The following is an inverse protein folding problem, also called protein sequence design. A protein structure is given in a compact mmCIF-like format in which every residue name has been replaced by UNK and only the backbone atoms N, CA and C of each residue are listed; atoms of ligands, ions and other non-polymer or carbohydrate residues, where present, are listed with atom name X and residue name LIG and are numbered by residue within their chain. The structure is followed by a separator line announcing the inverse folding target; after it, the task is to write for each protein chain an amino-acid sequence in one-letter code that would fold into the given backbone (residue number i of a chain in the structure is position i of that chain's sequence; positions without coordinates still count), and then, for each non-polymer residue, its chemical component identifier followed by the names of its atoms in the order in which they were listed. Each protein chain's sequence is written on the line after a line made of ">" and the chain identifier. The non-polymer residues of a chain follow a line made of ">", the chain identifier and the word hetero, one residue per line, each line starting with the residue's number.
data_IF_344160039122
#
_entry.id   IF_344160039122
#
_cell.length_a   1.000
_cell.length_b   1.000
_cell.length_c   1.000
_cell.angle_alpha   90.00
_cell.angle_beta   90.00
_cell.angle_gamma   90.00
#
_symmetry.space_group_name_H-M   'P 1'
#
loop_
_entity.id
_entity.type
_entity.pdbx_description
1 polymer ?
#
# COMPACT_ATOMS: atom_id res chain seq x y z
N UNK A 1 8.60 10.75 8.73
CA UNK A 1 8.46 10.16 7.82
C UNK A 1 7.68 10.77 6.60
N UNK A 2 7.92 10.65 5.46
CA UNK A 2 7.66 12.15 4.76
C UNK A 2 6.75 11.32 3.44
N UNK A 3 5.52 11.94 3.69
CA UNK A 3 4.50 11.59 2.87
C UNK A 3 4.29 12.56 1.67
N UNK A 4 5.06 14.05 1.77
CA UNK A 4 5.01 15.17 1.30
C UNK A 4 5.93 15.06 -0.33
N UNK A 5 5.34 15.08 -1.57
CA UNK A 5 5.82 15.02 -2.51
C UNK A 5 6.18 16.39 -3.10
N UNK A 6 5.07 17.25 -3.37
CA UNK A 6 5.71 18.56 -3.23
C UNK A 6 5.12 19.54 -2.37
N UNK A 7 5.74 20.48 -1.66
CA UNK A 7 5.23 21.10 -0.61
C UNK A 7 4.96 23.02 -1.31
N UNK A 8 3.51 23.36 -1.84
CA UNK A 8 3.75 24.46 -1.89
C UNK A 8 3.03 25.38 -1.09
N UNK A 9 3.65 26.17 -0.51
CA UNK A 9 3.52 27.12 0.86
C UNK A 9 2.02 27.91 0.21
N UNK A 10 1.37 28.41 1.47
CA UNK A 10 0.17 29.17 1.75
C UNK A 10 0.26 30.70 0.44
N UNK A 11 1.32 31.48 0.76
CA UNK A 11 1.17 32.59 -0.14
C UNK A 11 1.38 32.24 -1.52
N UNK A 12 1.83 31.19 -1.73
CA UNK A 12 2.49 30.49 -3.17
C UNK A 12 0.98 30.00 -3.74
N UNK A 13 0.04 29.29 -2.86
CA UNK A 13 -1.59 28.68 -3.04
C UNK A 13 -2.39 30.01 -3.25
N UNK A 14 -2.50 31.02 -2.62
CA UNK A 14 -2.91 32.68 -2.91
C UNK A 14 -2.46 33.41 -4.09
N UNK A 15 -1.11 32.87 -4.58
CA UNK A 15 -1.36 33.71 -5.60
C UNK A 15 -1.32 32.87 -6.98
N UNK A 16 -1.35 31.52 -7.21
CA UNK A 16 -1.75 30.53 -8.20
C UNK A 16 -3.07 29.51 -7.56
N UNK A 17 -3.96 29.49 -7.86
CA UNK A 17 -5.19 28.31 -7.09
C UNK A 17 -4.35 27.10 -7.60
N UNK A 18 -3.94 27.34 -9.28
CA UNK A 18 -3.36 25.53 -9.53
C UNK A 18 -2.73 25.13 -8.64
N UNK A 19 -1.68 25.90 -8.26
CA UNK A 19 -0.32 25.29 -7.41
C UNK A 19 -1.29 24.92 -6.25
N UNK A 20 -0.71 23.49 -5.41
CA UNK A 20 -0.78 22.61 -4.15
C UNK A 20 0.02 21.87 -4.02
N UNK A 21 0.34 21.59 -2.44
CA UNK A 21 0.86 20.59 -2.24
C UNK A 21 0.47 18.91 -2.70
N UNK A 22 1.44 18.39 -3.20
CA UNK A 22 0.86 16.81 -3.50
C UNK A 22 1.27 15.81 -2.28
N UNK A 23 1.00 14.74 -2.81
CA UNK A 23 1.51 13.91 -1.70
C UNK A 23 1.54 12.98 -2.14
N UNK A 24 2.46 11.88 -1.41
CA UNK A 24 3.11 10.21 -2.18
C UNK A 24 2.02 9.33 -1.77
N UNK A 25 1.69 8.23 -2.10
CA UNK A 25 0.38 7.30 -1.57
C UNK A 25 1.46 6.54 -0.81
N UNK A 26 0.86 6.50 0.39
CA UNK A 26 1.11 5.48 1.81
C UNK A 26 1.11 4.22 1.34
N UNK A 27 1.58 3.57 2.08
CA UNK A 27 2.16 2.13 1.79
C UNK A 27 0.69 1.34 2.47
N UNK A 28 0.06 0.34 1.06
CA UNK A 28 -1.22 -0.19 1.34
C UNK A 28 -1.38 -0.85 2.64
N UNK A 29 -0.44 -1.89 3.01
CA UNK A 29 -0.35 -2.28 4.10
C UNK A 29 -0.93 -1.95 5.52
N UNK A 30 0.02 -0.38 5.56
CA UNK A 30 -0.53 0.65 6.38
C UNK A 30 -1.71 0.99 6.65
N UNK A 31 -2.25 1.52 4.90
CA UNK A 31 -3.38 2.07 5.30
C UNK A 31 -4.47 0.62 5.56
N UNK A 32 -4.30 -0.12 5.74
CA UNK A 32 -5.36 -1.32 5.79
C UNK A 32 -4.93 -2.27 7.12
N UNK A 33 -4.30 -1.51 7.94
CA UNK A 33 -4.14 -1.82 9.34
C UNK A 33 -5.40 -2.03 10.17
N UNK A 34 -5.57 -2.43 11.18
CA UNK A 34 -6.85 -2.40 11.82
C UNK A 34 -6.72 -0.78 12.31
N UNK A 35 -5.67 -0.27 12.88
CA UNK A 35 -6.07 1.17 13.18
C UNK A 35 -4.71 1.76 12.37
N UNK A 36 -4.94 2.31 11.28
CA UNK A 36 -4.29 3.04 10.24
C UNK A 36 -3.55 4.12 10.90
N UNK A 37 -3.54 5.24 12.01
CA UNK A 37 -3.58 6.03 12.06
C UNK A 37 -2.27 5.81 13.62
N UNK A 38 -2.13 4.33 14.03
CA UNK A 38 -1.62 3.99 15.03
C UNK A 38 0.09 4.03 15.15
N UNK A 39 0.98 4.17 15.81
CA UNK A 39 2.64 4.24 15.64
C UNK A 39 2.44 2.86 15.08
N UNK A 40 1.97 1.73 15.34
CA UNK A 40 2.40 0.41 14.66
C UNK A 40 1.85 0.06 12.92
N UNK A 41 0.94 0.89 12.74
CA UNK A 41 0.70 0.77 11.35
C UNK A 41 2.31 1.54 10.37
N UNK A 42 2.15 0.66 8.97
CA UNK A 42 3.36 1.21 8.31
C UNK A 42 2.60 2.79 7.96
N UNK A 43 3.64 3.40 7.95
CA UNK A 43 3.67 5.08 7.37
C UNK A 43 4.40 5.57 5.97
N UNK A 44 5.21 4.42 6.00
CA UNK A 44 5.95 4.87 5.11
C UNK A 44 5.52 5.22 3.63
N UNK A 45 5.88 5.94 2.28
CA UNK A 45 5.45 5.93 1.30
C UNK A 45 5.33 4.79 0.39
N UNK A 46 4.81 4.18 -0.22
CA UNK A 46 4.35 2.88 -1.39
C UNK A 46 6.18 3.90 -2.33
N UNK A 47 5.92 2.64 -3.17
CA UNK A 47 6.96 2.54 -4.65
C UNK A 47 6.64 3.23 -5.59
N UNK A 48 5.37 3.91 -5.36
CA UNK A 48 4.63 4.41 -6.70
C UNK A 48 3.90 3.32 -7.40
N UNK A 49 4.76 3.68 -8.81
CA UNK A 49 4.38 2.80 -10.24
C UNK A 49 4.30 1.60 -9.81
N UNK A 50 5.29 0.97 -9.38
CA UNK A 50 6.19 -0.17 -9.39
C UNK A 50 4.99 -1.26 -8.12
N UNK A 51 4.92 -0.57 -6.98
CA UNK A 51 3.80 -1.22 -6.24
C UNK A 51 3.35 -0.30 -5.46
N UNK A 52 2.46 -0.93 -4.96
CA UNK A 52 1.42 -0.04 -3.65
C UNK A 52 1.68 -0.54 -2.38
N UNK A 53 2.82 -0.93 -2.44
CA UNK A 53 3.86 -1.52 -0.77
C UNK A 53 5.27 -0.61 -0.91
N UNK A 54 5.69 -0.34 0.20
CA UNK A 54 6.80 0.30 0.54
C UNK A 54 8.07 -0.45 0.32
N UNK A 55 7.88 -1.76 0.95
CA UNK A 55 8.44 -3.39 0.47
C UNK A 55 7.40 -4.19 0.28
N UNK A 56 8.51 -5.58 0.23
CA UNK A 56 8.02 -6.54 -0.56
C UNK A 56 7.69 -7.11 0.92
N UNK A 57 8.19 -7.18 2.04
CA UNK A 57 7.68 -7.37 3.26
C UNK A 57 6.46 -6.95 3.66
N UNK A 58 6.13 -5.76 3.43
CA UNK A 58 4.69 -5.08 3.42
C UNK A 58 3.65 -5.84 2.68
N UNK A 59 4.34 -5.89 1.51
CA UNK A 59 3.55 -6.92 0.49
C UNK A 59 2.94 -8.11 0.97
N UNK A 60 3.99 -8.99 1.63
CA UNK A 60 3.66 -10.15 1.92
C UNK A 60 2.83 -10.18 3.07
N UNK A 61 3.14 -9.63 4.35
CA UNK A 61 2.58 -9.13 5.49
C UNK A 61 1.12 -9.19 5.01
N UNK A 62 0.39 -7.92 4.20
CA UNK A 62 -0.55 -7.58 3.64
C UNK A 62 -1.30 -8.44 2.93
N UNK A 63 -0.59 -9.51 2.29
CA UNK A 63 -1.45 -11.31 1.49
C UNK A 63 -1.45 -11.84 2.53
N UNK A 64 -0.63 -11.68 3.80
CA UNK A 64 -0.86 -12.56 4.79
C UNK A 64 -2.62 -12.68 5.89
N UNK A 65 -2.28 -11.50 6.01
CA UNK A 65 -3.57 -10.51 6.70
C UNK A 65 -4.45 -11.12 5.86
N UNK A 66 -4.94 -10.51 4.65
CA UNK A 66 -5.80 -10.95 3.57
C UNK A 66 -6.52 -12.09 3.28
N UNK A 67 -5.28 -13.29 3.07
CA UNK A 67 -5.59 -14.68 3.11
C UNK A 67 -6.27 -14.95 4.52
N UNK A 68 -5.87 -15.00 5.64
CA UNK A 68 -6.27 -15.25 7.04
C UNK A 68 -7.79 -14.46 7.00
N UNK A 69 -7.71 -12.98 6.55
CA UNK A 69 -9.44 -12.51 6.50
C UNK A 69 -10.16 -13.82 5.61
N UNK A 70 -10.07 -13.49 4.45
CA UNK A 70 -10.61 -14.91 3.61
C UNK A 70 -10.91 -16.08 4.05
N UNK A 71 -9.83 -16.59 4.78
CA UNK A 71 -10.01 -18.08 5.49
C UNK A 71 -11.15 -18.45 6.56
N UNK A 72 -11.40 -16.59 7.72
CA UNK A 72 -12.31 -16.52 8.27
C UNK A 72 -13.90 -16.11 7.92
N UNK A 73 -13.76 -16.05 6.78
CA UNK A 73 -15.27 -15.42 6.59
C UNK A 73 -15.67 -16.90 5.53
N UNK A 74 -15.10 -18.32 5.76
CA UNK A 74 -15.04 -19.02 5.29
C UNK A 74 -14.41 -19.96 3.69
N UNK A 75 -13.16 -18.80 3.35
CA UNK A 75 -12.71 -19.63 2.49
C UNK A 75 -11.55 -21.15 2.91
N UNK A 76 -11.14 -21.44 2.18
CA UNK A 76 -10.09 -22.88 2.22
C UNK A 76 -8.78 -22.54 1.80
N UNK A 77 -7.85 -22.50 2.88
CA UNK A 77 -6.44 -22.45 2.22
C UNK A 77 -6.00 -23.13 1.22
N UNK A 78 -6.26 -24.03 1.84
CA UNK A 78 -5.35 -25.57 1.08
C UNK A 78 -5.87 -25.47 -0.62
N UNK A 79 -7.30 -25.46 -1.05
CA UNK A 79 -7.95 -25.13 -1.85
C UNK A 79 -7.37 -24.19 -2.96
N UNK A 80 -7.29 -22.49 -2.14
CA UNK A 80 -6.01 -21.79 -2.79
C UNK A 80 -4.91 -21.79 -2.91
N UNK A 81 -4.28 -22.79 -2.35
CA UNK A 81 -2.80 -22.89 -2.73
C UNK A 81 -3.04 -24.28 -3.53
N UNK A 82 -3.44 -24.76 -4.11
CA UNK A 82 -3.85 -25.82 -4.84
C UNK A 82 -3.78 -25.06 -6.27
N UNK A 83 -4.88 -24.14 -6.08
CA UNK A 83 -4.49 -22.85 -7.43
C UNK A 83 -3.77 -22.27 -7.68
N UNK A 84 -2.81 -22.28 -6.81
CA UNK A 84 -2.05 -20.90 -6.94
C UNK A 84 -0.64 -21.38 -6.67
N UNK A 85 -0.17 -22.49 -6.77
CA UNK A 85 1.36 -23.39 -6.42
C UNK A 85 2.13 -22.98 -7.51
N UNK A 86 1.76 -23.03 -8.59
CA UNK A 86 1.84 -23.15 -10.26
C UNK A 86 2.12 -21.67 -10.47
N UNK A 87 1.48 -20.01 -10.08
CA UNK A 87 1.23 -19.69 -10.58
C UNK A 87 2.86 -18.89 -10.57
N UNK A 88 3.42 -18.00 -11.81
CA UNK A 88 4.46 -17.74 -12.16
C UNK A 88 4.35 -16.05 -12.10
N UNK A 89 5.47 -15.77 -11.59
CA UNK A 89 5.67 -13.98 -11.68
C UNK A 89 5.80 -13.46 -13.60
N UNK A 90 4.56 -12.42 -13.95
CA UNK A 90 4.62 -12.07 -15.11
C UNK A 90 6.12 -11.17 -15.16
N UNK A 91 6.80 -11.55 -15.69
CA UNK A 91 7.99 -10.65 -15.74
C UNK A 91 7.23 -9.33 -17.07
N UNK A 92 8.00 -8.32 -16.59
CA UNK A 92 7.61 -7.17 -17.78
C UNK A 92 6.44 -6.75 -16.96
N UNK A 93 5.76 -6.56 -16.35
CA UNK A 93 4.23 -5.76 -16.00
C UNK A 93 4.78 -4.85 -14.92
N UNK A 94 4.73 -3.88 -15.14
CA UNK A 94 5.27 -2.26 -14.19
C UNK A 94 3.81 -1.85 -13.55
#
# INVERSE_FOLDING_TARGET
>A
IDLVDQFTCPPCVKKNPELRTTWKRRCLYGLRHENPSSPSACHKPARGAFSKYCSDECGKKYMEMHISKWESSGGNRDALWEEVKHAEKREGVV
#
